data_IF_418023680774
#
_entry.id   IF_418023680774
#
_cell.length_a   1.000
_cell.length_b   1.000
_cell.length_c   1.000
_cell.angle_alpha   90.00
_cell.angle_beta   90.00
_cell.angle_gamma   90.00
#
_symmetry.space_group_name_H-M   'P 1'
#
loop_
_entity.id
_entity.type
_entity.pdbx_description
1 polymer ?
#
# COMPACT_ATOMS: atom_id res chain seq x y z
N UNK A 1 -19.14 7.08 -18.28
CA UNK A 1 -18.90 6.54 -16.63
C UNK A 1 -18.82 7.37 -15.26
N UNK A 2 -19.33 7.93 -14.59
CA UNK A 2 -19.47 8.54 -13.47
C UNK A 2 -17.98 8.06 -12.46
N UNK A 3 -16.99 8.93 -12.23
CA UNK A 3 -15.93 8.45 -11.42
C UNK A 3 -16.81 8.68 -9.96
N UNK A 4 -17.34 8.00 -9.26
CA UNK A 4 -17.12 8.57 -7.72
C UNK A 4 -15.78 9.02 -7.53
N UNK A 5 -16.06 10.60 -6.97
CA UNK A 5 -14.84 11.37 -6.87
C UNK A 5 -14.72 11.04 -5.46
N UNK A 6 -13.40 10.30 -5.23
CA UNK A 6 -13.13 10.33 -3.98
C UNK A 6 -12.45 11.58 -2.72
N UNK A 7 -13.08 12.45 -2.35
CA UNK A 7 -12.95 13.54 -1.89
C UNK A 7 -11.91 14.07 -0.90
N UNK A 8 -10.82 13.34 -1.89
CA UNK A 8 -9.26 14.03 -1.62
C UNK A 8 -8.65 14.30 -2.64
N UNK A 9 -7.46 15.25 -2.89
CA UNK A 9 -7.20 15.96 -3.85
C UNK A 9 -5.85 14.76 -4.28
N UNK A 10 -6.23 14.33 -5.50
CA UNK A 10 -5.20 13.19 -6.31
C UNK A 10 -5.79 11.91 -6.08
N UNK A 11 -6.39 11.97 -5.22
CA UNK A 11 -6.72 9.78 -4.96
C UNK A 11 -8.32 9.49 -5.68
N UNK A 12 -8.17 8.62 -6.21
CA UNK A 12 -9.35 8.29 -7.00
C UNK A 12 -9.25 6.37 -6.86
N UNK A 13 -10.50 6.08 -7.09
CA UNK A 13 -10.54 4.45 -7.19
C UNK A 13 -9.90 4.18 -8.00
N UNK A 14 -9.37 2.74 -8.14
CA UNK A 14 -8.58 2.13 -9.26
C UNK A 14 -9.23 2.15 -10.35
N UNK A 15 -9.00 2.44 -11.65
CA UNK A 15 -9.13 1.28 -13.02
C UNK A 15 -8.59 0.82 -13.45
N UNK A 16 -8.88 -0.27 -14.56
CA UNK A 16 -8.30 -1.39 -15.23
C UNK A 16 -7.24 -0.98 -16.16
N UNK A 17 -6.53 0.08 -16.33
CA UNK A 17 -5.97 0.75 -17.18
C UNK A 17 -4.28 1.50 -16.16
N UNK A 18 -4.80 0.91 -14.93
CA UNK A 18 -3.97 1.85 -14.02
C UNK A 18 -2.49 0.38 -13.39
N UNK A 19 -2.75 -1.10 -13.94
CA UNK A 19 -2.34 -1.91 -13.68
C UNK A 19 -0.71 -2.52 -13.99
N UNK A 20 -0.79 -1.60 -15.20
CA UNK A 20 0.83 -1.80 -15.73
C UNK A 20 1.85 -0.66 -15.08
N UNK A 21 1.19 1.18 -14.92
CA UNK A 21 1.85 1.35 -14.12
C UNK A 21 2.11 0.79 -12.07
N UNK A 22 1.18 0.32 -11.80
CA UNK A 22 1.11 0.31 -10.65
C UNK A 22 2.31 -1.28 -10.03
N UNK A 23 2.39 -2.08 -11.03
CA UNK A 23 3.12 -3.08 -10.57
C UNK A 23 4.37 -2.75 -11.06
N UNK A 24 4.69 -1.76 -12.17
CA UNK A 24 6.08 -1.18 -12.28
C UNK A 24 6.91 -0.32 -11.01
N UNK A 25 5.31 0.41 -10.45
CA UNK A 25 5.38 0.87 -9.24
C UNK A 25 5.83 0.26 -7.97
N UNK A 26 5.62 -0.55 -7.73
CA UNK A 26 6.02 -1.74 -6.85
C UNK A 26 6.77 -2.21 -6.81
N UNK A 27 7.57 -2.73 -8.12
CA UNK A 27 8.71 -3.27 -7.73
C UNK A 27 9.80 -2.49 -7.82
N UNK A 28 9.97 -1.05 -8.48
CA UNK A 28 11.27 0.07 -8.31
C UNK A 28 10.85 0.27 -6.80
N UNK A 29 9.99 0.68 -6.26
CA UNK A 29 9.64 1.34 -4.71
C UNK A 29 10.56 -0.08 -3.92
N UNK A 30 10.39 -1.49 -4.33
CA UNK A 30 11.07 -2.41 -3.23
C UNK A 30 11.95 -1.81 -3.56
N UNK A 31 12.62 -2.21 -4.59
CA UNK A 31 14.65 -1.89 -4.74
C UNK A 31 14.96 -1.06 -4.70
N UNK A 32 14.01 0.40 -4.20
CA UNK A 32 14.96 1.89 -4.18
C UNK A 32 14.50 2.32 -2.73
N UNK A 33 13.44 2.19 -2.10
CA UNK A 33 13.20 2.98 -0.74
C UNK A 33 13.61 1.74 0.18
N UNK A 34 13.10 0.59 0.12
CA UNK A 34 13.22 -0.80 1.08
C UNK A 34 14.48 -1.38 1.06
N UNK A 35 15.51 -0.82 -0.07
CA UNK A 35 16.92 -0.97 0.17
C UNK A 35 17.05 -0.55 1.35
N UNK A 36 17.02 0.69 2.23
CA UNK A 36 17.78 0.91 3.10
C UNK A 36 17.22 -0.12 4.33
N UNK A 37 16.46 -0.84 4.10
CA UNK A 37 16.31 -1.77 5.42
C UNK A 37 16.10 -3.05 5.19
N UNK A 38 16.64 -3.45 3.94
CA UNK A 38 16.43 -4.76 3.32
C UNK A 38 18.23 -5.40 2.46
N UNK A 39 17.92 -6.40 2.58
CA UNK A 39 19.32 -6.89 1.82
C UNK A 39 18.86 -7.07 0.48
N UNK A 40 19.78 -7.18 -0.82
CA UNK A 40 19.39 -7.56 -2.21
C UNK A 40 18.89 -8.70 -1.96
N UNK A 41 19.25 -9.49 -1.28
CA UNK A 41 18.08 -11.35 -1.06
C UNK A 41 17.16 -11.23 -0.82
N UNK A 42 16.77 -10.11 0.41
CA UNK A 42 15.42 -9.93 0.95
C UNK A 42 14.40 -9.00 -0.18
N UNK A 43 15.02 -8.22 -1.12
CA UNK A 43 14.21 -7.29 -2.28
C UNK A 43 13.95 -8.06 -3.05
N UNK A 44 14.86 -9.13 -3.68
CA UNK A 44 14.84 -10.04 -4.53
C UNK A 44 13.41 -10.99 -4.11
N UNK A 45 13.64 -11.26 -3.01
CA UNK A 45 12.69 -12.64 -2.74
C UNK A 45 11.37 -11.84 -2.68
N UNK A 46 11.43 -10.95 -2.37
CA UNK A 46 10.05 -10.05 -2.29
C UNK A 46 9.39 -9.20 -3.65
N UNK A 47 10.20 -9.03 -4.62
CA UNK A 47 9.91 -8.61 -5.98
C UNK A 47 10.88 -9.10 -7.01
N UNK A 48 11.16 -10.11 -7.25
CA UNK A 48 12.07 -10.93 -7.99
C UNK A 48 11.76 -9.94 -9.51
N UNK A 49 11.00 -9.79 -10.17
CA UNK A 49 10.68 -9.30 -11.42
C UNK A 49 9.10 -8.32 -11.63
N UNK A 50 9.09 -7.60 -12.40
CA UNK A 50 8.22 -6.85 -12.06
C UNK A 50 7.01 -7.61 -12.40
N UNK A 51 6.06 -7.10 -11.59
CA UNK A 51 4.18 -8.42 -11.83
C UNK A 51 3.61 -8.17 -12.89
N UNK A 52 3.14 -9.56 -13.21
CA UNK A 52 2.56 -9.53 -14.24
C UNK A 52 0.88 -8.86 -14.40
N UNK A 53 0.60 -7.67 -14.65
CA UNK A 53 -0.12 -6.63 -14.73
C UNK A 53 -1.73 -7.36 -14.82
N UNK A 54 -1.96 -8.26 -15.43
CA UNK A 54 -3.31 -8.80 -15.84
C UNK A 54 -3.03 -9.82 -14.36
N UNK A 55 -2.55 -10.32 -13.88
CA UNK A 55 -2.58 -11.47 -12.55
C UNK A 55 -3.07 -9.94 -11.33
N UNK A 56 -2.18 -9.03 -11.10
CA UNK A 56 -2.67 -8.15 -10.07
C UNK A 56 -3.59 -7.18 -10.57
N UNK A 57 -4.56 -7.19 -11.89
CA UNK A 57 -5.86 -6.67 -11.94
C UNK A 57 -6.77 -7.15 -11.50
N UNK A 58 -6.85 -8.74 -11.75
CA UNK A 58 -7.65 -9.90 -11.55
C UNK A 58 -8.12 -9.73 -9.75
N UNK A 59 -6.83 -9.39 -9.29
CA UNK A 59 -6.91 -9.51 -7.47
C UNK A 59 -7.72 -8.32 -7.21
N UNK A 60 -7.03 -6.95 -7.52
CA UNK A 60 -6.98 -5.22 -6.96
C UNK A 60 -8.75 -5.00 -7.49
N UNK A 61 -9.43 -5.70 -8.53
CA UNK A 61 -10.54 -5.65 -9.31
C UNK A 61 -10.96 -6.11 -7.89
N UNK A 62 -11.28 -7.06 -7.33
CA UNK A 62 -11.95 -7.16 -6.12
C UNK A 62 -11.99 -6.85 -5.05
N UNK A 63 -11.01 -5.82 -4.72
CA UNK A 63 -10.62 -5.37 -3.64
C UNK A 63 -11.11 -3.47 -3.65
N UNK A 64 -11.00 -2.55 -2.58
CA UNK A 64 -11.07 -1.25 -2.78
C UNK A 64 -9.25 -1.08 -2.93
N UNK A 65 -9.27 -0.54 -4.06
CA UNK A 65 -7.67 -0.01 -4.26
C UNK A 65 -7.64 1.45 -4.98
N UNK A 66 -7.24 1.73 -4.05
CA UNK A 66 -7.15 3.57 -4.25
C UNK A 66 -5.65 3.96 -5.16
N UNK A 67 -5.37 4.94 -5.72
CA UNK A 67 -5.02 5.58 -6.55
C UNK A 67 -4.70 6.83 -6.34
N UNK A 68 -2.93 7.25 -6.11
CA UNK A 68 -2.88 8.47 -6.65
C UNK A 68 -2.22 8.97 -7.41
N UNK A 69 -2.79 9.99 -8.15
CA UNK A 69 -2.19 10.54 -9.23
C UNK A 69 -2.13 12.22 -9.36
N UNK A 70 -0.80 12.21 -10.23
CA UNK A 70 -0.12 13.61 -10.29
C UNK A 70 0.04 13.73 -11.64
N UNK A 71 -0.45 14.78 -12.06
CA UNK A 71 0.06 15.56 -13.85
C UNK A 71 -0.15 13.99 -14.83
N UNK A 72 -1.45 13.41 -14.49
CA UNK A 72 -2.07 12.32 -15.29
C UNK A 72 -1.15 11.10 -14.95
N UNK A 73 -0.08 10.73 -13.99
CA UNK A 73 0.87 9.53 -13.56
C UNK A 73 0.29 9.37 -12.31
N UNK A 74 0.54 7.55 -12.16
CA UNK A 74 0.24 7.55 -10.76
C UNK A 74 1.54 7.49 -9.85
N UNK A 75 1.09 7.84 -8.78
CA UNK A 75 2.64 8.24 -8.02
C UNK A 75 2.51 7.57 -6.74
N UNK A 76 1.26 6.54 -6.75
CA UNK A 76 1.09 6.16 -5.41
C UNK A 76 -0.37 4.82 -5.31
N UNK A 77 -0.15 3.81 -4.83
CA UNK A 77 -1.31 3.30 -4.93
C UNK A 77 -1.59 2.59 -3.24
N UNK A 78 -2.85 2.37 -3.13
CA UNK A 78 -3.45 1.49 -1.29
C UNK A 78 -4.35 0.39 -1.96
N UNK A 79 -4.24 -0.76 -1.51
CA UNK A 79 -4.86 -2.32 -1.50
C UNK A 79 -5.73 -2.33 -0.53
N UNK A 80 -6.71 -2.14 -0.32
CA UNK A 80 -7.85 -2.02 1.29
C UNK A 80 -8.64 -3.38 0.89
N UNK A 81 -8.47 -4.56 1.82
CA UNK A 81 -9.36 -5.80 1.51
C UNK A 81 -10.95 -5.38 2.36
N UNK A 82 -11.77 -6.03 2.34
CA UNK A 82 -13.35 -5.85 3.27
C UNK A 82 -13.24 -5.80 4.23
N UNK A 83 -12.42 -6.46 5.05
CA UNK A 83 -12.01 -7.10 6.54
C UNK A 83 -11.54 -5.88 7.46
N UNK A 84 -11.31 -4.83 6.75
CA UNK A 84 -10.36 -3.80 7.19
C UNK A 84 -8.48 -4.20 7.04
N UNK A 85 -8.16 -5.07 6.24
CA UNK A 85 -6.67 -5.03 6.41
C UNK A 85 -6.38 -4.03 4.96
N UNK A 86 -5.43 -3.79 5.44
CA UNK A 86 -4.51 -2.68 4.56
C UNK A 86 -3.48 -3.57 4.43
N UNK A 87 -3.42 -4.07 2.93
CA UNK A 87 -2.68 -5.15 2.22
C UNK A 87 -1.29 -4.19 1.90
N UNK A 88 -1.69 -3.30 0.94
CA UNK A 88 -0.55 -2.80 0.22
C UNK A 88 -0.86 -1.15 0.19
N UNK A 89 0.31 -0.27 0.54
CA UNK A 89 0.48 1.00 0.28
C UNK A 89 1.98 1.40 -0.24
N UNK A 90 1.72 1.61 -1.39
CA UNK A 90 2.81 1.92 -2.27
C UNK A 90 3.41 3.53 -2.66
N UNK A 91 4.35 4.01 -2.44
CA UNK A 91 4.96 5.53 -3.04
C UNK A 91 5.73 5.37 -4.22
N UNK A 92 5.71 6.27 -5.53
CA UNK A 92 6.61 6.25 -6.49
C UNK A 92 7.76 6.56 -5.68
N UNK A 93 9.04 5.97 -6.06
CA UNK A 93 10.74 6.52 -5.15
C UNK A 93 10.47 8.11 -5.32
N UNK A 94 10.50 8.57 -6.34
CA UNK A 94 10.80 10.07 -6.50
C UNK A 94 9.61 10.96 -6.25
N UNK A 95 8.29 10.52 -5.64
CA UNK A 95 7.42 11.13 -5.35
C UNK A 95 7.47 11.04 -3.29
N UNK A 96 8.68 10.09 -2.88
CA UNK A 96 8.18 9.99 -1.13
C UNK A 96 8.57 10.76 -0.43
N UNK A 97 7.93 11.54 0.52
CA UNK A 97 8.32 12.65 1.20
C UNK A 97 7.33 14.24 0.92
N UNK A 98 6.38 13.30 -0.01
CA UNK A 98 5.87 14.61 0.00
C UNK A 98 4.24 14.54 -0.06
N UNK A 99 3.77 13.71 1.08
CA UNK A 99 2.53 13.31 1.74
C UNK A 99 1.60 12.74 0.61
N UNK A 100 2.20 11.90 -0.07
CA UNK A 100 1.01 11.28 -0.94
C UNK A 100 0.90 9.85 0.04
N UNK A 101 1.95 8.93 0.61
CA UNK A 101 1.43 8.10 1.21
C UNK A 101 0.05 8.34 2.42
N UNK A 102 0.38 9.70 2.88
CA UNK A 102 -0.69 10.52 3.71
C UNK A 102 -1.90 10.47 3.42
N UNK A 103 -1.68 10.91 2.37
CA UNK A 103 -2.97 11.05 1.38
C UNK A 103 -4.19 9.78 1.20
N UNK A 104 -2.89 9.09 0.81
CA UNK A 104 -3.79 8.00 0.64
C UNK A 104 -4.34 7.42 2.01
N UNK A 105 -3.53 7.12 2.80
CA UNK A 105 -4.08 6.77 4.41
C UNK A 105 -5.25 7.03 4.60
N UNK A 106 -5.55 8.67 4.43
CA UNK A 106 -6.61 9.36 4.97
C UNK A 106 -8.29 8.77 4.20
N UNK A 107 -7.60 8.48 2.99
CA UNK A 107 -8.77 8.08 2.08
C UNK A 107 -9.14 6.54 2.64
N UNK A 108 -8.36 5.82 2.87
CA UNK A 108 -8.21 4.36 3.19
C UNK A 108 -9.25 4.25 4.94
N UNK A 109 -8.88 5.29 5.93
CA UNK A 109 -9.29 5.35 6.90
C UNK A 109 -10.92 5.49 6.96
N UNK A 110 -11.01 6.72 5.95
CA UNK A 110 -12.31 7.13 5.56
C UNK A 110 -13.59 6.02 5.23
N UNK A 111 -13.01 4.79 4.09
CA UNK A 111 -13.82 3.82 3.76
C UNK A 111 -13.28 2.98 4.24
N UNK A 112 -12.99 2.60 5.13
CA UNK A 112 -13.12 1.47 6.76
C UNK A 112 -14.12 1.98 7.45
N UNK A 113 -13.89 3.33 7.73
CA UNK A 113 -15.01 4.40 9.33
C UNK A 113 -16.45 3.89 8.09
N UNK A 114 -16.04 4.00 6.57
CA UNK A 114 -17.30 4.08 6.00
C UNK A 114 -18.69 2.69 5.87
N UNK A 115 -17.40 1.47 6.34
CA UNK A 115 -17.86 0.71 6.17
C UNK A 115 -18.46 0.13 7.71
N UNK A 116 -18.20 0.48 8.80
CA UNK A 116 -18.47 0.39 10.39
C UNK A 116 -17.25 -0.41 10.76
N UNK A 117 -16.37 -0.30 9.84
CA UNK A 117 -15.53 -1.21 10.72
C UNK A 117 -15.00 -0.30 12.40
N UNK A 118 -14.03 -0.84 13.09
CA UNK A 118 -13.92 -0.20 14.17
C UNK A 118 -12.47 -0.26 14.37
N UNK A 119 -11.56 -0.92 13.25
CA UNK A 119 -10.35 -1.19 13.16
C UNK A 119 -9.73 -1.19 11.79
N UNK A 120 -8.05 -0.54 11.72
CA UNK A 120 -7.66 -0.71 10.63
C UNK A 120 -6.22 -1.85 10.85
N UNK A 121 -6.05 -2.73 9.99
CA UNK A 121 -4.65 -3.48 10.48
C UNK A 121 -4.01 -3.97 8.96
N UNK A 122 -2.52 -3.80 9.42
CA UNK A 122 -1.42 -3.96 8.29
C UNK A 122 -0.41 -5.23 8.91
N UNK A 123 0.32 -5.59 7.65
CA UNK A 123 1.77 -6.22 8.22
C UNK A 123 2.63 -4.89 7.29
N UNK A 124 3.34 -4.41 8.48
CA UNK A 124 4.32 -2.97 7.82
C UNK A 124 5.38 -3.66 7.74
N UNK A 125 6.20 -3.28 6.56
CA UNK A 125 7.88 -3.17 6.93
C UNK A 125 8.51 -2.69 7.47
N UNK A 126 9.89 -3.00 8.09
CA UNK A 126 10.73 -2.19 8.35
C UNK A 126 10.92 -0.62 7.98
N UNK A 127 10.50 -0.59 6.53
CA UNK A 127 10.67 0.93 5.99
C UNK A 127 9.24 1.61 6.45
N UNK A 128 8.01 1.01 6.44
CA UNK A 128 6.64 1.85 6.53
C UNK A 128 6.60 1.80 8.08
N UNK A 129 7.22 0.83 8.85
CA UNK A 129 6.82 0.88 10.15
C UNK A 129 7.18 2.88 10.95
N UNK A 130 7.79 3.27 10.56
CA UNK A 130 7.33 4.73 11.04
C UNK A 130 6.53 5.70 10.41
N UNK A 131 5.95 5.27 9.46
CA UNK A 131 4.66 5.88 8.96
C UNK A 131 3.79 5.56 9.64
N UNK A 132 3.26 4.30 9.81
CA UNK A 132 1.90 4.17 10.16
C UNK A 132 2.05 4.35 11.76
N UNK A 133 3.10 4.56 12.43
CA UNK A 133 3.38 4.91 13.91
C UNK A 133 2.85 6.36 14.06
N UNK A 134 3.13 7.25 12.99
CA UNK A 134 2.88 8.67 12.63
C UNK A 134 1.55 8.12 11.90
N UNK A 135 0.80 7.83 11.87
CA UNK A 135 -0.60 7.49 11.52
C UNK A 135 -1.66 7.14 12.81
N UNK A 136 -0.77 6.44 14.00
CA UNK A 136 -1.67 6.27 15.06
C UNK A 136 -1.64 4.63 15.42
N UNK A 137 -1.07 3.97 14.21
CA UNK A 137 -0.83 2.36 14.43
C UNK A 137 0.05 2.04 15.57
N UNK A 138 -0.51 1.09 16.68
CA UNK A 138 0.60 0.11 17.00
C UNK A 138 1.09 -0.75 16.93
N UNK A 139 2.27 -1.13 17.15
CA UNK A 139 2.51 -2.52 16.99
C UNK A 139 2.14 -3.65 17.72
N UNK A 140 1.44 -4.53 17.34
CA UNK A 140 1.20 -5.75 17.90
C UNK A 140 1.92 -6.86 18.02
N UNK A 141 3.10 -7.12 16.87
CA UNK A 141 4.16 -7.96 16.98
C UNK A 141 4.82 -7.28 16.27
N UNK A 142 6.23 -7.91 16.17
CA UNK A 142 6.92 -8.40 14.72
C UNK A 142 7.40 -9.80 14.70
N UNK A 143 7.25 -9.98 13.61
CA UNK A 143 7.32 -11.31 12.59
C UNK A 143 8.71 -11.53 11.82
N UNK A 144 8.67 -12.69 11.91
CA UNK A 144 9.46 -13.09 10.46
C UNK A 144 8.27 -13.64 9.32
N UNK A 145 8.64 -13.24 7.91
CA UNK A 145 7.48 -13.75 7.01
C UNK A 145 8.63 -14.43 6.03
N UNK A 146 8.15 -15.55 5.33
CA UNK A 146 9.00 -16.00 4.26
C UNK A 146 8.29 -15.55 2.67
N UNK A 147 9.13 -14.99 1.83
CA UNK A 147 9.19 -15.25 0.24
C UNK A 147 10.19 -15.80 0.03
N UNK A 148 9.37 -16.63 -1.10
CA UNK A 148 10.25 -17.52 -1.96
C UNK A 148 11.80 -18.03 -1.39
N UNK A 149 11.62 -18.62 -0.04
CA UNK A 149 12.57 -19.45 1.11
C UNK A 149 13.15 -18.44 1.74
N UNK A 150 13.43 -17.21 1.48
CA UNK A 150 13.62 -16.22 1.94
C UNK A 150 13.09 -15.24 3.39
N UNK A 151 13.63 -15.37 4.61
CA UNK A 151 12.89 -14.96 5.61
C UNK A 151 13.55 -13.44 6.01
N UNK A 152 12.44 -12.58 6.09
CA UNK A 152 12.46 -11.28 6.58
C UNK A 152 11.49 -10.97 7.48
N UNK A 153 12.00 -9.93 8.01
CA UNK A 153 10.74 -9.30 9.64
C UNK A 153 9.87 -7.84 8.70
N UNK A 154 9.11 -8.36 9.48
CA UNK A 154 8.03 -7.58 9.23
C UNK A 154 7.02 -7.13 10.47
N UNK A 155 6.32 -5.81 10.76
CA UNK A 155 5.53 -5.76 11.95
C UNK A 155 3.97 -5.70 11.54
N UNK A 156 2.99 -6.82 12.52
CA UNK A 156 1.56 -6.74 12.81
C UNK A 156 1.32 -5.47 12.90
N UNK A 157 0.78 -4.28 12.61
CA UNK A 157 0.35 -3.31 13.24
C UNK A 157 -1.24 -3.03 12.78
N UNK A 158 -1.89 -2.44 13.63
CA UNK A 158 -3.47 -1.76 14.15
C UNK A 158 -3.32 -0.84 14.41
N UNK A 159 -4.66 0.15 14.21
CA UNK A 159 -5.38 1.03 14.61
C UNK A 159 -6.84 0.64 14.96
N UNK A 160 -7.31 1.42 16.29
CA UNK A 160 -8.94 1.26 16.49
C UNK A 160 -9.31 3.12 15.85
N UNK A 161 -10.42 2.29 15.15
CA UNK A 161 -11.27 3.56 14.27
C UNK A 161 -12.01 4.11 15.90
N UNK A 162 -12.23 4.94 16.51
CA UNK A 162 -13.54 5.23 17.31
C UNK A 162 -14.59 5.74 16.57
N UNK A 163 -15.74 5.59 16.65
CA UNK A 163 -16.96 5.89 16.31
C UNK A 163 -17.35 7.18 16.01
#
# INVERSE_FOLDING_TARGET
MIRTAVQNRGIRYYEAGDAPEIVRLFFETVHSVNRANYSNERLEAWAASVPDPEEWHARMAGRRTLVAEEGGEVVGFAELEYDGRLDMLYVRKDAVGRGVGRRLYEVVERETRGQGLGWIFTEASITAHPFFEQQGFRVVREQMVSRRGVSMTNFVMEKELPG
#
